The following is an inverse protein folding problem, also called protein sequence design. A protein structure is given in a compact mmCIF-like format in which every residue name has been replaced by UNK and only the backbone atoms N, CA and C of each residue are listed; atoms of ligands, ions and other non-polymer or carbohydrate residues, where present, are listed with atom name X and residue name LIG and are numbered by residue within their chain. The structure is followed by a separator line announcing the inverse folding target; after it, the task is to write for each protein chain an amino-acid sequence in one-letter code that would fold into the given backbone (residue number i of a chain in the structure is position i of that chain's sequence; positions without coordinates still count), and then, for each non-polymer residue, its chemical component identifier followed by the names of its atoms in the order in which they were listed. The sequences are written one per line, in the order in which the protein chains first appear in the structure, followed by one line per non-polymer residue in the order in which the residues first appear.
data_IF_621077629062
#
_entry.id   IF_621077629062
#
_cell.length_a   1.000
_cell.length_b   1.000
_cell.length_c   1.000
_cell.angle_alpha   90.00
_cell.angle_beta   90.00
_cell.angle_gamma   90.00
#
_symmetry.space_group_name_H-M   'P 1'
#
loop_
_entity.id
_entity.type
_entity.pdbx_description
1 polymer ?
#
# COMPACT_ATOMS: atom_id res chain seq x y z
N UNK A 1 10.21 25.15 -2.87
CA UNK A 1 10.24 23.77 -2.80
C UNK A 1 10.20 23.01 -1.62
N UNK A 2 10.14 22.14 -2.38
CA UNK A 2 9.23 21.07 -1.37
C UNK A 2 10.14 19.84 -0.80
N UNK A 3 10.66 19.69 0.50
CA UNK A 3 11.48 18.42 0.70
C UNK A 3 11.05 17.15 0.27
N UNK A 4 11.98 16.41 0.57
CA UNK A 4 11.81 14.55 -0.18
C UNK A 4 10.76 14.65 0.80
N UNK A 5 10.07 13.74 0.25
CA UNK A 5 8.65 12.96 0.71
C UNK A 5 9.17 11.92 1.83
N UNK A 6 8.26 11.64 2.64
CA UNK A 6 8.10 10.70 3.16
C UNK A 6 7.18 9.30 3.40
N UNK A 7 8.23 8.34 3.24
CA UNK A 7 8.15 7.08 2.65
C UNK A 7 7.94 6.30 3.83
N UNK A 8 7.27 5.64 4.29
CA UNK A 8 7.15 5.19 5.85
C UNK A 8 6.89 3.99 5.80
N UNK A 9 7.06 2.73 5.89
CA UNK A 9 6.67 1.41 5.98
C UNK A 9 6.59 1.11 7.52
N UNK A 10 5.31 0.24 7.78
CA UNK A 10 5.20 -0.26 9.49
C UNK A 10 4.84 -1.41 9.03
N UNK A 11 5.43 -2.79 9.31
CA UNK A 11 5.24 -4.15 9.36
C UNK A 11 5.05 -4.50 11.11
N UNK A 12 4.28 -5.52 11.68
CA UNK A 12 4.36 -5.53 13.13
C UNK A 12 2.84 -6.81 12.55
N UNK A 13 3.24 -7.63 13.81
CA UNK A 13 1.76 -8.57 13.80
C UNK A 13 0.29 -7.56 14.10
N UNK A 14 -0.79 -8.51 13.58
CA UNK A 14 -1.77 -7.64 14.01
C UNK A 14 -2.33 -7.64 14.91
N UNK A 15 -2.64 -6.59 15.89
CA UNK A 15 -2.95 -6.50 17.26
C UNK A 15 -1.91 -5.89 18.19
N UNK A 16 -0.65 -5.61 17.44
CA UNK A 16 0.46 -4.61 18.27
C UNK A 16 0.34 -3.10 18.28
N UNK A 17 -0.94 -2.56 17.75
CA UNK A 17 -1.09 -1.27 18.16
C UNK A 17 -0.22 -0.91 16.44
N UNK A 18 -0.20 -1.47 15.57
CA UNK A 18 -0.03 -0.90 14.00
C UNK A 18 -0.49 -0.16 13.28
N UNK A 19 -1.66 -0.74 13.42
CA UNK A 19 -2.76 0.56 12.48
C UNK A 19 -2.86 1.35 13.16
N UNK A 20 -2.92 1.58 14.66
CA UNK A 20 -3.05 3.13 15.46
C UNK A 20 -2.03 3.74 15.03
N UNK A 21 -0.81 3.06 15.17
CA UNK A 21 0.77 4.27 14.81
C UNK A 21 0.12 4.60 13.65
N UNK A 22 0.26 3.89 12.26
CA UNK A 22 -0.08 4.27 10.87
C UNK A 22 -1.15 5.55 10.76
N UNK A 23 -2.08 5.39 11.29
CA UNK A 23 -3.11 6.41 11.11
C UNK A 23 -2.99 7.50 12.21
N UNK A 24 -1.82 7.59 13.31
CA UNK A 24 -1.62 8.86 13.66
C UNK A 24 -0.25 9.57 12.81
N UNK A 25 0.47 8.54 12.30
CA UNK A 25 1.51 9.37 11.01
C UNK A 25 0.93 10.19 10.40
N UNK A 26 -0.20 9.53 9.75
CA UNK A 26 -1.41 10.10 8.58
C UNK A 26 -1.66 11.20 8.86
N UNK A 27 -2.31 11.23 10.13
CA UNK A 27 -2.92 12.35 10.62
C UNK A 27 -1.89 14.02 10.48
N UNK A 28 -0.72 13.60 11.51
CA UNK A 28 0.29 14.28 11.94
C UNK A 28 1.40 14.98 10.79
N UNK A 29 1.61 14.00 10.04
CA UNK A 29 2.54 14.56 8.69
C UNK A 29 1.47 14.65 7.62
N UNK A 30 0.35 14.42 7.87
CA UNK A 30 -0.48 14.55 6.82
C UNK A 30 -0.09 13.87 5.57
N UNK A 31 -0.50 12.20 5.62
CA UNK A 31 0.32 11.38 4.46
C UNK A 31 -0.94 10.67 4.02
N UNK A 32 -0.49 9.91 2.69
CA UNK A 32 -1.62 8.79 2.70
C UNK A 32 -0.99 7.93 3.60
N UNK A 33 -2.43 6.96 3.15
CA UNK A 33 -2.00 5.43 3.74
C UNK A 33 -2.28 4.26 2.60
N UNK A 34 -1.67 3.49 2.86
CA UNK A 34 -1.42 2.35 1.55
C UNK A 34 -1.63 1.34 3.00
N UNK A 35 -2.79 0.50 2.60
CA UNK A 35 -2.78 -0.78 3.87
C UNK A 35 -3.36 -2.18 2.60
N UNK A 36 -2.19 -2.51 2.65
CA UNK A 36 -2.24 -4.02 1.27
C UNK A 36 -3.42 -4.96 2.18
N UNK A 37 -3.77 -5.42 3.33
CA UNK A 37 -4.84 -5.76 3.92
C UNK A 37 -6.58 -5.03 3.12
N UNK A 38 -6.24 -3.82 3.37
CA UNK A 38 -7.60 -2.99 3.19
C UNK A 38 -7.36 -3.30 1.39
N UNK A 39 -6.35 -3.08 0.60
CA UNK A 39 -6.72 -2.83 -0.93
C UNK A 39 -6.98 -4.34 -1.40
N UNK A 40 -6.53 -5.35 -0.74
CA UNK A 40 -7.48 -6.82 -1.09
C UNK A 40 -8.40 -7.24 -0.70
N UNK A 41 -9.04 -6.48 -0.06
CA UNK A 41 -10.60 -6.63 0.69
C UNK A 41 -11.10 -5.87 0.32
N UNK A 42 -11.14 -4.98 -0.45
CA UNK A 42 -12.02 -3.87 -1.37
C UNK A 42 -11.72 -4.56 -2.88
N UNK A 43 -10.30 -5.27 -3.34
CA UNK A 43 -10.16 -5.82 -4.74
C UNK A 43 -11.75 -6.80 -4.40
N UNK A 44 -11.28 -7.68 -3.55
CA UNK A 44 -12.49 -9.09 -3.25
C UNK A 44 -13.77 -9.05 -3.44
N UNK A 45 -14.16 -7.73 -3.15
CA UNK A 45 -15.57 -7.31 -2.77
C UNK A 45 -16.41 -7.04 -4.68
N UNK A 46 -15.22 -6.88 -5.70
CA UNK A 46 -15.72 -7.13 -7.06
C UNK A 46 -16.25 -8.41 -7.40
N UNK A 47 -17.55 -8.48 -8.36
CA UNK A 47 -17.86 -9.68 -8.58
C UNK A 47 -17.26 -10.11 -9.60
N UNK A 48 -16.13 -10.76 -9.99
CA UNK A 48 -15.38 -11.20 -11.21
C UNK A 48 -14.45 -12.11 -10.74
N UNK A 49 -13.98 -12.87 -11.69
CA UNK A 49 -12.70 -14.21 -11.47
C UNK A 49 -11.71 -13.78 -10.24
N UNK A 50 -11.14 -12.38 -10.21
CA UNK A 50 -9.87 -12.32 -9.25
C UNK A 50 -11.02 -11.58 -7.87
N UNK A 51 -12.01 -10.78 -7.89
CA UNK A 51 -12.30 -10.66 -6.19
C UNK A 51 -13.14 -12.65 -5.90
N UNK A 52 -13.59 -12.69 -6.77
CA UNK A 52 -13.95 -14.30 -6.05
C UNK A 52 -12.90 -15.32 -5.56
N UNK A 53 -12.01 -15.28 -5.96
CA UNK A 53 -10.55 -15.91 -5.81
C UNK A 53 -9.78 -15.09 -4.74
N UNK A 54 -9.86 -13.91 -4.92
CA UNK A 54 -8.97 -13.23 -3.79
C UNK A 54 -10.01 -13.79 -2.49
N UNK A 55 -11.68 -13.39 -2.53
CA UNK A 55 -11.93 -13.80 -1.06
C UNK A 55 -11.70 -15.26 -0.55
N UNK A 56 -11.39 -16.38 -1.49
CA UNK A 56 -11.01 -17.73 -1.28
C UNK A 56 -9.88 -17.77 -0.64
N UNK A 57 -8.93 -16.81 -1.11
CA UNK A 57 -7.52 -17.14 -0.80
C UNK A 57 -7.46 -16.21 0.77
N UNK A 58 -8.28 -14.96 0.82
CA UNK A 58 -8.49 -15.12 2.58
C UNK A 58 -8.78 -15.24 3.21
N UNK A 59 -9.78 -16.36 2.96
CA UNK A 59 -11.01 -17.39 4.50
C UNK A 59 -9.84 -17.62 4.90
N UNK A 60 -8.64 -18.45 3.82
CA UNK A 60 -8.30 -19.75 4.30
C UNK A 60 -6.55 -19.19 4.89
N UNK A 61 -6.34 -17.92 4.53
CA UNK A 61 -4.77 -17.62 5.02
C UNK A 61 -3.93 -17.84 3.84
N UNK A 62 -4.08 -17.82 2.56
CA UNK A 62 -3.35 -18.21 1.40
C UNK A 62 -2.44 -17.28 1.13
N UNK A 63 -1.41 -16.92 0.90
CA UNK A 63 -0.19 -15.98 0.44
C UNK A 63 -1.49 -15.48 -1.20
N UNK A 64 -0.81 -14.31 -1.62
CA UNK A 64 -1.13 -13.39 -2.41
C UNK A 64 -0.31 -13.12 -2.99
N UNK A 65 -0.65 -14.03 -4.58
CA UNK A 65 0.55 -13.84 -5.76
C UNK A 65 0.76 -11.95 -5.38
N UNK A 66 2.78 -12.01 -5.58
CA UNK A 66 3.18 -10.81 -5.34
C UNK A 66 2.64 -9.74 -6.88
N UNK A 67 2.13 -10.36 -7.78
CA UNK A 67 2.06 -9.59 -9.18
C UNK A 67 0.99 -8.81 -8.69
N UNK A 68 -0.30 -9.54 -8.16
CA UNK A 68 -1.72 -9.00 -7.93
C UNK A 68 -1.75 -7.76 -7.03
N UNK A 69 -0.81 -8.36 -5.70
CA UNK A 69 -0.54 -6.97 -5.26
C UNK A 69 0.42 -5.86 -5.37
N UNK A 70 1.35 -6.00 -6.73
CA UNK A 70 1.44 -4.80 -6.79
C UNK A 70 0.69 -4.09 -8.09
N UNK A 71 -0.11 -4.74 -8.52
CA UNK A 71 -0.84 -4.38 -9.23
C UNK A 71 -1.78 -3.27 -8.48
N UNK A 72 -2.28 -3.25 -7.33
CA UNK A 72 -3.08 -2.91 -6.84
C UNK A 72 -2.41 -1.54 -6.45
N UNK A 73 -1.57 -1.85 -5.68
CA UNK A 73 -0.14 -0.68 -5.56
C UNK A 73 -0.06 0.12 -6.47
N UNK A 74 0.11 -0.15 -7.84
CA UNK A 74 0.49 0.79 -8.89
C UNK A 74 -1.01 1.67 -9.29
N UNK A 75 -1.60 0.81 -9.12
CA UNK A 75 -3.19 1.76 -9.05
C UNK A 75 -3.75 2.90 -7.83
N UNK A 76 -3.41 2.21 -6.84
CA UNK A 76 -3.21 3.34 -6.61
C UNK A 76 -1.89 4.60 -5.66
N UNK A 77 -1.11 4.01 -6.76
CA UNK A 77 0.29 5.30 -6.59
C UNK A 77 -0.21 5.90 -7.32
N UNK A 78 -0.78 5.38 -8.56
CA UNK A 78 -1.34 6.76 -9.94
C UNK A 78 -2.21 7.44 -9.33
N UNK A 79 -3.40 7.48 -8.69
CA UNK A 79 -4.51 7.85 -8.34
C UNK A 79 -4.19 8.91 -7.54
N UNK A 80 -3.14 8.24 -6.47
CA UNK A 80 -2.47 9.73 -5.53
C UNK A 80 -1.42 10.88 -6.44
N UNK A 81 -0.86 10.15 -7.06
CA UNK A 81 -0.16 11.21 -8.33
C UNK A 81 -0.72 12.31 -9.10
N UNK A 82 -1.68 11.59 -9.62
CA UNK A 82 -2.44 12.40 -10.21
C UNK A 82 -3.13 13.40 -9.54
N UNK A 83 -4.00 13.30 -8.21
CA UNK A 83 -4.77 13.69 -7.17
C UNK A 83 -4.36 14.93 -6.86
N UNK A 84 -2.37 14.83 -6.15
CA UNK A 84 -1.98 15.40 -5.42
C UNK A 84 -0.92 16.33 -6.22
N UNK A 85 0.13 15.65 -7.29
CA UNK A 85 0.87 16.52 -7.76
C UNK A 85 2.01 16.97 -7.08
N UNK A 86 2.46 17.88 -6.98
CA UNK A 86 3.19 18.56 -6.25
C UNK A 86 3.22 18.74 -4.47
N UNK A 87 1.88 18.53 -4.12
CA UNK A 87 1.27 18.63 -2.71
C UNK A 87 1.52 17.73 -2.01
N UNK A 88 2.11 16.52 -2.82
CA UNK A 88 2.53 15.09 -2.16
C UNK A 88 3.33 15.21 -0.92
N UNK A 89 3.08 14.86 0.25
CA UNK A 89 4.15 15.14 0.83
C UNK A 89 4.48 13.33 1.59
N UNK A 90 4.00 12.20 1.13
CA UNK A 90 4.58 10.96 1.58
C UNK A 90 3.28 9.73 1.81
N UNK A 91 3.48 9.16 1.69
CA UNK A 91 2.96 7.96 1.89
C UNK A 91 3.04 6.98 3.36
N UNK A 92 2.42 6.20 4.19
CA UNK A 92 2.69 5.32 5.50
C UNK A 92 2.20 3.97 4.62
N UNK A 93 2.85 2.92 4.40
CA UNK A 93 2.84 1.43 4.21
C UNK A 93 2.48 0.75 4.94
N UNK A 94 1.14 0.12 5.46
CA UNK A 94 0.98 -0.60 6.61
C UNK A 94 0.79 -1.86 5.72
N UNK A 95 1.47 -3.18 6.43
CA UNK A 95 1.78 -4.49 6.27
C UNK A 95 2.61 -4.71 5.17
N UNK A 96 2.92 -3.90 3.97
CA UNK A 96 3.72 -4.22 2.86
C UNK A 96 5.17 -3.56 2.92
N UNK A 97 6.10 -3.96 1.93
CA UNK A 97 6.34 -5.05 1.42
C UNK A 97 6.93 -5.92 2.70
N UNK A 98 6.46 -7.22 2.37
CA UNK A 98 6.87 -8.58 3.42
C UNK A 98 7.99 -9.21 2.39
N UNK A 99 8.28 -9.40 1.64
CA UNK A 99 8.90 -10.06 0.47
C UNK A 99 10.09 -9.17 -0.03
N UNK A 100 11.40 -9.60 -0.28
CA UNK A 100 12.31 -8.86 -0.84
C UNK A 100 11.71 -8.54 -2.22
N UNK A 101 10.72 -9.28 -3.12
CA UNK A 101 10.76 -8.84 -4.29
C UNK A 101 9.35 -7.55 -4.29
N UNK A 102 8.77 -7.86 -3.30
CA UNK A 102 7.70 -6.95 -2.91
C UNK A 102 8.44 -5.38 -2.49
N UNK A 103 9.28 -5.27 -2.21
CA UNK A 103 10.34 -4.44 -1.83
C UNK A 103 11.48 -3.88 -2.90
N UNK A 104 11.73 -4.79 -3.45
CA UNK A 104 12.14 -4.23 -5.17
C UNK A 104 11.50 -3.28 -6.40
N UNK A 105 10.60 -4.43 -6.43
CA UNK A 105 9.36 -3.54 -7.10
C UNK A 105 8.63 -2.66 -6.84
N UNK A 106 8.31 -2.29 -5.08
CA UNK A 106 8.09 -0.78 -4.95
C UNK A 106 8.73 0.00 -4.67
N UNK A 107 10.37 -0.37 -4.76
CA UNK A 107 11.07 0.75 -4.83
C UNK A 107 11.98 1.21 -6.41
N UNK A 108 10.97 0.59 -7.62
CA UNK A 108 11.25 0.96 -8.95
C UNK A 108 10.02 1.72 -9.13
N UNK A 109 8.50 1.50 -8.37
CA UNK A 109 7.36 2.26 -8.58
C UNK A 109 7.70 3.96 -8.07
N UNK A 110 8.37 3.47 -6.69
CA UNK A 110 8.42 5.11 -6.26
C UNK A 110 9.35 5.99 -7.36
N UNK A 111 10.48 5.51 -7.44
CA UNK A 111 11.51 5.99 -8.48
C UNK A 111 10.54 6.33 -9.95
N UNK A 112 9.60 5.43 -10.58
CA UNK A 112 8.53 6.02 -11.53
C UNK A 112 7.98 7.03 -11.24
N UNK A 113 7.62 7.25 -10.01
CA UNK A 113 6.43 8.55 -9.96
C UNK A 113 7.59 9.79 -9.17
N UNK A 114 8.84 9.26 -9.15
CA UNK A 114 9.95 10.61 -8.26
C UNK A 114 9.55 10.93 -7.19
N UNK A 115 9.75 9.87 -6.29
CA UNK A 115 9.18 9.83 -4.85
C UNK A 115 10.27 9.22 -4.20
N UNK A 116 11.07 9.08 -4.56
CA UNK A 116 12.75 8.54 -3.66
C UNK A 116 13.39 9.32 -2.79
#
# INVERSE_FOLDING_TARGET
MNGNPFIIIILGRAGCGKGTQAKLLVEKLDLNYIGSGELLRARAKKIDFTGCKLGEYMKVGDLVPTSLVFMLWLEKLEEIKQRQGEDFKGIVFDGSPRKLKEAELLNEALRWYGWN
#
